data_IF_040042530593
#
_entry.id   IF_040042530593
#
_cell.length_a   1.000
_cell.length_b   1.000
_cell.length_c   1.000
_cell.angle_alpha   90.00
_cell.angle_beta   90.00
_cell.angle_gamma   90.00
#
_symmetry.space_group_name_H-M   'P 1'
#
loop_
_entity.id
_entity.type
_entity.pdbx_description
1 polymer ?
#
# COMPACT_ATOMS: atom_id res chain seq x y z
N UNK A 1 5.54 27.99 -3.14
CA UNK A 1 5.40 28.23 -1.33
C UNK A 1 6.29 28.37 -0.61
N UNK A 2 6.63 28.99 0.09
CA UNK A 2 6.87 28.32 1.50
C UNK A 2 6.39 28.06 2.65
N UNK A 3 6.45 27.14 3.06
CA UNK A 3 5.74 26.10 4.12
C UNK A 3 5.49 27.26 5.28
N UNK A 4 6.53 27.34 5.61
CA UNK A 4 6.62 27.77 7.32
C UNK A 4 6.15 29.72 7.51
N UNK A 5 5.26 30.51 6.10
CA UNK A 5 4.69 30.94 6.12
C UNK A 5 3.27 31.19 6.05
N UNK A 6 2.91 29.90 6.41
CA UNK A 6 1.54 29.34 6.95
C UNK A 6 0.56 29.95 5.85
N UNK A 7 0.59 30.14 4.55
CA UNK A 7 -0.10 31.40 4.01
C UNK A 7 -1.61 30.56 3.76
N UNK A 8 -2.73 31.09 3.94
CA UNK A 8 -4.18 30.05 3.59
C UNK A 8 -4.20 30.11 2.40
N UNK A 9 -3.51 30.25 1.10
CA UNK A 9 -4.00 29.71 0.20
C UNK A 9 -2.86 28.51 -0.31
N UNK A 10 -2.02 28.40 0.46
CA UNK A 10 -1.17 27.12 0.58
C UNK A 10 -1.77 26.52 1.75
N UNK A 11 -2.63 26.55 2.41
CA UNK A 11 -2.85 25.47 3.72
C UNK A 11 -4.36 25.28 3.21
N UNK A 12 -5.25 25.99 2.21
CA UNK A 12 -5.91 25.34 1.59
C UNK A 12 -6.29 24.15 0.68
N UNK A 13 -4.57 23.75 0.00
CA UNK A 13 -4.37 22.75 -1.04
C UNK A 13 -3.33 21.85 -0.65
N UNK A 14 -3.82 21.74 0.49
CA UNK A 14 -2.86 20.57 1.24
C UNK A 14 -3.45 20.06 2.84
N UNK A 15 -3.39 18.67 2.53
CA UNK A 15 -4.11 17.99 3.79
C UNK A 15 -2.90 17.14 4.68
N UNK A 16 -3.30 16.82 5.96
CA UNK A 16 -2.18 16.03 6.23
C UNK A 16 -2.92 15.23 7.52
N UNK A 17 -2.89 13.76 7.20
CA UNK A 17 -3.03 12.89 8.11
C UNK A 17 -2.09 11.90 8.53
N UNK A 18 -2.09 11.86 10.44
CA UNK A 18 -1.13 11.09 11.37
C UNK A 18 -2.07 10.08 11.44
N UNK A 19 -1.46 8.57 11.44
CA UNK A 19 -2.53 7.58 11.71
C UNK A 19 -2.69 7.90 13.19
N UNK A 20 -1.82 8.20 14.07
CA UNK A 20 -2.16 8.21 15.50
C UNK A 20 -2.94 9.50 15.71
N UNK A 21 -2.91 10.56 15.28
CA UNK A 21 -3.01 11.68 15.41
C UNK A 21 -4.68 11.99 15.41
N UNK A 22 -5.27 12.26 16.52
CA UNK A 22 -7.16 12.77 16.08
C UNK A 22 -7.36 13.85 15.63
N UNK A 23 -7.98 14.44 14.68
CA UNK A 23 -8.58 16.06 14.47
C UNK A 23 -9.89 15.77 14.67
N UNK A 24 -10.52 14.82 14.48
CA UNK A 24 -12.30 15.00 15.40
C UNK A 24 -12.09 15.16 16.80
N UNK A 25 -13.15 15.31 17.14
CA UNK A 25 -13.59 15.69 18.21
C UNK A 25 -14.29 14.36 18.83
N UNK A 26 -13.52 13.80 20.36
CA UNK A 26 -14.16 13.02 20.85
C UNK A 26 -15.21 12.44 20.91
N UNK A 27 -16.06 13.33 21.69
CA UNK A 27 -17.55 13.26 22.06
C UNK A 27 -18.68 13.40 21.20
N UNK A 28 -18.11 14.13 20.07
CA UNK A 28 -18.95 15.06 19.12
C UNK A 28 -19.03 13.31 18.10
N UNK A 29 -20.30 13.53 17.64
CA UNK A 29 -20.54 12.95 16.06
C UNK A 29 -19.47 13.97 14.96
N UNK A 30 -19.05 12.48 14.26
CA UNK A 30 -17.87 12.79 13.08
C UNK A 30 -18.69 14.31 11.58
N UNK A 31 -19.86 13.92 11.92
CA UNK A 31 -20.39 15.27 11.09
C UNK A 31 -20.39 16.59 11.69
N UNK A 32 -20.04 16.88 13.01
CA UNK A 32 -20.17 17.90 13.55
C UNK A 32 -18.69 18.37 13.51
N UNK A 33 -17.18 17.94 13.05
CA UNK A 33 -16.40 18.04 12.96
C UNK A 33 -15.98 18.36 11.46
N UNK A 34 -16.78 17.95 10.80
CA UNK A 34 -16.89 17.68 9.29
C UNK A 34 -17.33 19.71 9.06
N UNK A 35 -18.72 19.84 9.44
CA UNK A 35 -19.02 21.08 9.46
C UNK A 35 -17.87 22.28 9.84
N UNK A 36 -17.62 21.83 11.27
CA UNK A 36 -16.58 22.43 11.31
C UNK A 36 -15.32 22.99 10.88
N UNK A 37 -14.85 22.15 9.89
CA UNK A 37 -13.49 22.34 9.29
C UNK A 37 -14.39 22.62 7.79
N UNK A 38 -15.60 22.67 7.58
CA UNK A 38 -15.37 23.15 5.85
C UNK A 38 -15.86 24.60 6.41
N UNK A 39 -16.62 25.15 7.54
CA UNK A 39 -16.50 26.42 7.82
C UNK A 39 -15.03 27.21 7.79
N UNK A 40 -13.83 26.31 9.10
CA UNK A 40 -12.67 26.93 8.79
C UNK A 40 -12.15 27.13 7.18
N UNK A 41 -12.45 26.69 6.07
CA UNK A 41 -12.06 26.45 5.35
C UNK A 41 -12.67 27.24 4.07
N UNK A 42 -14.17 28.05 5.02
CA UNK A 42 -14.86 29.00 4.25
C UNK A 42 -15.86 28.27 2.81
N UNK A 43 -15.59 27.02 3.37
CA UNK A 43 -16.88 26.00 2.46
C UNK A 43 -17.95 26.27 2.83
N UNK A 44 -19.26 26.88 1.61
CA UNK A 44 -20.07 27.01 1.87
C UNK A 44 -21.48 25.68 2.51
N UNK A 45 -22.27 25.62 3.13
CA UNK A 45 -23.00 24.85 3.87
C UNK A 45 -23.65 23.50 2.66
N UNK A 46 -24.19 24.59 1.88
CA UNK A 46 -24.63 23.48 0.53
C UNK A 46 -24.29 22.77 0.13
N UNK A 47 -22.24 23.06 -0.47
CA UNK A 47 -21.34 22.51 -0.78
C UNK A 47 -20.55 21.34 0.01
N UNK A 48 -20.85 21.90 1.27
CA UNK A 48 -20.23 20.68 2.79
C UNK A 48 -20.91 19.47 2.87
N UNK A 49 -22.56 20.02 2.69
CA UNK A 49 -23.20 18.48 2.66
C UNK A 49 -22.99 17.66 1.56
N UNK A 50 -22.67 18.65 0.33
CA UNK A 50 -22.74 17.25 -0.87
C UNK A 50 -21.36 16.76 -0.89
N UNK A 51 -20.08 17.62 -0.46
CA UNK A 51 -18.88 16.69 -0.26
C UNK A 51 -18.94 15.66 0.64
N UNK A 52 -19.52 16.12 2.17
CA UNK A 52 -19.62 15.02 3.01
C UNK A 52 -20.43 13.73 2.99
N UNK A 53 -22.18 14.24 1.85
CA UNK A 53 -22.34 12.80 1.68
C UNK A 53 -21.91 12.00 0.11
N UNK A 54 -20.78 12.75 -0.64
CA UNK A 54 -20.42 11.79 -1.66
C UNK A 54 -18.84 11.29 -0.86
N UNK A 55 -17.80 11.51 0.04
CA UNK A 55 -16.89 11.32 0.44
C UNK A 55 -17.74 10.46 1.40
N UNK A 56 -18.64 10.19 2.17
CA UNK A 56 -19.23 9.45 3.69
C UNK A 56 -19.50 7.73 2.66
N UNK A 57 -19.91 8.11 1.08
CA UNK A 57 -20.85 7.20 0.11
C UNK A 57 -19.37 6.21 -0.17
N UNK A 58 -18.60 6.66 -1.09
CA UNK A 58 -17.01 6.09 -1.02
C UNK A 58 -16.46 5.76 0.24
N UNK A 59 -16.65 6.09 1.09
CA UNK A 59 -15.61 5.70 2.68
C UNK A 59 -16.53 4.49 3.28
N UNK A 60 -17.94 4.45 2.73
CA UNK A 60 -18.60 3.25 3.11
C UNK A 60 -19.30 3.44 5.25
N UNK A 61 -19.29 4.52 5.52
CA UNK A 61 -19.22 5.46 6.71
C UNK A 61 -20.63 6.04 7.22
N UNK A 62 -22.07 6.46 6.02
CA UNK A 62 -23.28 6.68 6.14
C UNK A 62 -23.90 6.27 7.56
N UNK A 63 -23.71 5.42 8.39
CA UNK A 63 -24.27 4.76 9.62
C UNK A 63 -23.04 5.72 10.65
N UNK A 64 -22.23 5.97 10.61
CA UNK A 64 -21.56 6.38 11.48
C UNK A 64 -21.31 7.67 11.75
N UNK A 65 -21.97 8.59 10.64
CA UNK A 65 -21.83 9.84 10.90
C UNK A 65 -22.14 10.64 11.95
N UNK A 66 -23.28 9.80 12.61
CA UNK A 66 -23.80 10.46 14.03
C UNK A 66 -23.42 10.00 14.79
N UNK A 67 -22.85 8.95 15.06
CA UNK A 67 -22.31 8.30 16.46
C UNK A 67 -21.18 8.98 17.01
N UNK A 68 -21.29 9.38 18.32
CA UNK A 68 -19.94 10.01 18.65
C UNK A 68 -18.84 9.32 18.85
N UNK A 69 -17.56 9.97 18.09
CA UNK A 69 -16.31 9.22 17.55
C UNK A 69 -15.77 8.21 18.36
N UNK A 70 -16.01 8.22 19.94
CA UNK A 70 -15.43 7.33 20.96
C UNK A 70 -16.40 5.72 20.79
N UNK A 71 -17.50 5.96 19.66
CA UNK A 71 -18.12 4.95 19.44
C UNK A 71 -17.97 3.94 18.26
N UNK A 72 -17.14 4.73 17.54
CA UNK A 72 -16.47 3.51 16.59
C UNK A 72 -15.17 3.19 16.43
N UNK A 73 -15.02 2.07 15.82
CA UNK A 73 -13.90 1.24 15.89
C UNK A 73 -12.80 2.18 15.15
N UNK A 74 -11.35 1.84 15.07
CA UNK A 74 -10.14 2.44 14.82
C UNK A 74 -10.05 2.42 13.46
N UNK A 75 -10.85 1.52 12.33
CA UNK A 75 -11.37 1.79 11.08
C UNK A 75 -12.33 2.49 10.60
N UNK A 76 -13.44 2.87 11.07
CA UNK A 76 -14.48 3.74 11.19
C UNK A 76 -14.03 5.03 11.29
N UNK A 77 -13.08 5.32 12.93
CA UNK A 77 -12.35 6.49 12.72
C UNK A 77 -11.69 7.29 11.71
N UNK A 78 -10.53 6.07 11.57
CA UNK A 78 -9.43 6.31 10.32
C UNK A 78 -10.56 6.98 8.84
N UNK A 79 -11.60 6.38 8.37
CA UNK A 79 -12.55 6.44 7.64
C UNK A 79 -13.00 7.91 7.54
N UNK A 80 -13.87 8.52 8.53
CA UNK A 80 -13.99 9.49 9.45
C UNK A 80 -12.48 10.77 9.45
N UNK A 81 -11.42 10.26 10.03
CA UNK A 81 -10.36 11.48 9.97
C UNK A 81 -10.15 11.32 8.61
N UNK A 82 -10.43 10.79 7.36
CA UNK A 82 -9.88 10.66 5.93
C UNK A 82 -11.31 11.58 5.43
N UNK A 83 -12.27 11.73 5.60
CA UNK A 83 -13.25 12.83 5.21
C UNK A 83 -13.42 14.23 5.89
N UNK A 84 -12.68 14.30 6.98
CA UNK A 84 -12.71 15.46 7.49
C UNK A 84 -11.23 16.19 6.94
N UNK A 85 -10.15 15.40 6.32
CA UNK A 85 -8.87 15.66 5.76
C UNK A 85 -9.29 15.73 4.43
N UNK A 86 -10.13 15.67 3.67
CA UNK A 86 -10.45 16.03 2.23
C UNK A 86 -11.62 16.87 2.08
N UNK A 87 -12.61 17.34 3.01
CA UNK A 87 -13.38 18.14 3.06
C UNK A 87 -13.44 19.42 1.97
N UNK A 88 -12.26 20.02 1.74
CA UNK A 88 -11.72 21.28 1.03
C UNK A 88 -10.83 20.94 0.12
N UNK A 89 -11.20 19.46 -0.60
CA UNK A 89 -10.48 19.05 -1.87
C UNK A 89 -9.16 19.47 -1.95
N UNK A 90 -8.21 19.06 -1.07
CA UNK A 90 -7.11 19.50 -0.95
C UNK A 90 -6.17 18.87 -2.43
N UNK A 91 -5.55 19.54 -3.19
CA UNK A 91 -4.67 19.52 -4.31
C UNK A 91 -3.06 18.30 -3.72
N UNK A 92 -2.84 18.30 -2.44
CA UNK A 92 -1.70 17.61 -1.95
C UNK A 92 -2.47 16.44 -0.82
N UNK A 93 -2.12 15.11 -0.65
CA UNK A 93 -2.67 14.78 0.57
C UNK A 93 -1.47 13.79 1.27
N UNK A 94 -0.75 14.53 2.08
CA UNK A 94 0.04 13.93 2.95
C UNK A 94 -0.84 12.73 4.15
N UNK A 95 -0.61 11.43 3.75
CA UNK A 95 -0.95 10.28 5.23
C UNK A 95 0.41 9.52 5.91
N UNK A 96 0.54 9.96 6.99
CA UNK A 96 1.61 9.04 7.63
C UNK A 96 1.04 8.04 8.41
N UNK A 97 1.31 6.94 7.93
CA UNK A 97 0.82 5.04 8.11
C UNK A 97 -0.51 5.53 7.99
N UNK A 98 -1.28 5.55 7.42
CA UNK A 98 -2.60 5.47 7.47
C UNK A 98 -3.58 4.50 7.62
N UNK A 99 -2.32 3.59 7.53
CA UNK A 99 -3.27 1.56 7.92
C UNK A 99 -2.90 1.31 9.15
N UNK A 100 -1.34 1.57 10.15
CA UNK A 100 -0.82 1.58 11.23
C UNK A 100 -2.32 0.95 12.25
N UNK A 101 -2.38 -0.04 12.80
CA UNK A 101 -3.64 -0.94 13.59
C UNK A 101 -4.56 -0.85 12.91
N UNK A 102 -4.92 -1.21 11.30
CA UNK A 102 -6.09 -1.59 10.94
C UNK A 102 -6.13 -2.76 10.96
N UNK A 103 -7.69 -3.31 10.99
CA UNK A 103 -7.67 -4.99 10.50
C UNK A 103 -7.30 -5.17 8.78
N UNK A 104 -7.21 -6.10 8.37
CA UNK A 104 -7.13 -6.49 7.36
C UNK A 104 -8.16 -6.18 6.42
N UNK A 105 -9.29 -6.15 6.21
CA UNK A 105 -10.46 -5.59 5.66
C UNK A 105 -10.80 -4.19 5.72
N UNK A 106 -9.94 -3.58 6.52
CA UNK A 106 -10.08 -1.80 6.94
C UNK A 106 -9.05 -1.09 5.78
N UNK A 107 -7.66 -2.00 6.32
CA UNK A 107 -6.56 -1.70 5.30
C UNK A 107 -6.86 -2.10 3.83
N UNK A 108 -7.44 -3.08 3.42
CA UNK A 108 -7.63 -3.00 1.54
C UNK A 108 -8.71 -1.91 1.67
N UNK A 109 -10.17 -1.72 2.04
CA UNK A 109 -10.82 -1.05 2.45
C UNK A 109 -10.59 0.37 1.69
N UNK A 110 -9.73 0.67 3.05
CA UNK A 110 -8.51 2.07 2.58
C UNK A 110 -7.56 2.33 1.32
N UNK A 111 -7.36 1.41 1.09
CA UNK A 111 -6.38 1.17 -0.40
C UNK A 111 -7.21 1.68 -1.22
N UNK A 112 -8.33 0.74 -1.17
CA UNK A 112 -9.26 0.61 -2.95
C UNK A 112 -9.83 2.23 -2.66
N UNK A 113 -9.96 2.66 -1.87
CA UNK A 113 -10.26 4.14 -1.51
C UNK A 113 -9.49 5.26 -1.78
N UNK A 114 -8.65 5.16 -1.70
CA UNK A 114 -7.70 6.25 -1.64
C UNK A 114 -7.06 6.12 -3.56
N UNK A 115 -7.03 4.66 -3.93
CA UNK A 115 -7.18 4.82 -5.30
C UNK A 115 -8.04 5.59 -6.03
N UNK A 116 -9.33 4.87 -5.90
CA UNK A 116 -10.25 5.71 -6.27
C UNK A 116 -10.40 7.59 -5.61
N UNK A 117 -10.16 7.56 -5.11
CA UNK A 117 -10.14 9.06 -5.11
C UNK A 117 -9.01 10.09 -5.37
N UNK A 118 -7.63 9.24 -6.01
CA UNK A 118 -6.61 9.91 -6.85
C UNK A 118 -7.37 10.03 -7.93
N UNK A 119 -7.77 8.54 -8.65
CA UNK A 119 -8.41 8.17 -9.85
C UNK A 119 -9.25 9.60 -10.21
N UNK A 120 -10.00 9.76 -9.75
CA UNK A 120 -11.62 10.68 -9.54
C UNK A 120 -10.90 11.86 -8.94
N UNK A 121 -10.17 12.42 -8.06
CA UNK A 121 -10.04 14.34 -7.85
C UNK A 121 -8.53 14.16 -8.60
N UNK A 122 -8.09 13.62 -9.32
CA UNK A 122 -6.39 13.51 -9.92
C UNK A 122 -5.02 13.88 -8.21
N UNK A 123 -5.74 14.29 -7.54
CA UNK A 123 -4.77 14.96 -6.08
C UNK A 123 -3.64 13.94 -6.34
N UNK A 124 -2.59 14.56 -5.75
CA UNK A 124 -1.27 13.96 -5.29
C UNK A 124 -1.59 13.24 -4.10
N UNK A 125 -0.78 12.45 -3.82
CA UNK A 125 -1.08 11.50 -2.58
C UNK A 125 0.73 11.49 -2.33
N UNK A 126 0.72 11.68 -1.03
CA UNK A 126 2.23 11.04 -0.42
C UNK A 126 2.01 10.64 1.01
N UNK A 127 2.25 9.32 0.72
CA UNK A 127 2.25 8.24 1.68
C UNK A 127 3.50 7.75 2.47
N UNK A 128 3.53 7.56 3.92
CA UNK A 128 4.55 6.96 4.32
C UNK A 128 3.91 5.57 4.76
N UNK A 129 4.36 4.73 4.53
CA UNK A 129 4.36 3.18 5.16
C UNK A 129 5.06 2.14 5.34
N UNK A 130 4.96 1.10 6.31
CA UNK A 130 5.97 0.30 6.60
C UNK A 130 5.41 -1.21 6.08
N UNK A 131 3.74 -1.13 5.62
CA UNK A 131 3.45 -1.99 5.49
C UNK A 131 3.44 -2.15 3.39
N UNK A 132 4.36 -3.28 3.03
CA UNK A 132 4.28 -3.22 1.52
C UNK A 132 3.23 -3.52 0.83
N UNK A 133 2.10 -4.28 1.06
CA UNK A 133 0.89 -4.36 0.68
C UNK A 133 0.40 -2.91 0.02
N UNK A 134 0.36 -1.79 0.76
CA UNK A 134 0.03 -0.53 0.55
C UNK A 134 1.33 0.11 0.06
N UNK A 135 2.31 0.17 -0.15
CA UNK A 135 3.23 0.48 -1.42
C UNK A 135 3.07 -0.18 -2.92
N UNK A 136 2.87 -1.44 -2.43
CA UNK A 136 2.65 -2.04 -4.32
C UNK A 136 1.50 -2.07 -4.45
N UNK A 137 0.11 -1.71 -3.78
CA UNK A 137 -1.01 -1.68 -4.59
C UNK A 137 -1.36 0.13 -4.47
N UNK A 138 -0.53 1.06 -3.91
CA UNK A 138 -1.05 2.86 -4.00
C UNK A 138 0.22 3.44 -4.84
N UNK A 139 1.40 3.18 -4.79
CA UNK A 139 2.80 3.68 -5.35
C UNK A 139 3.10 3.24 -6.67
N UNK A 140 3.24 4.60 -7.60
CA UNK A 140 3.75 3.51 -8.82
C UNK A 140 5.50 4.10 -8.74
N UNK A 141 5.68 5.26 -7.49
CA UNK A 141 6.98 5.78 -7.35
C UNK A 141 7.07 5.57 -6.08
N UNK A 142 8.67 5.80 -5.55
CA UNK A 142 8.87 4.93 -4.47
C UNK A 142 10.58 5.81 -3.71
N UNK A 143 10.22 6.83 -2.84
CA UNK A 143 11.58 6.85 -2.28
C UNK A 143 11.97 6.42 -1.06
N UNK A 144 13.17 5.87 -0.78
CA UNK A 144 13.50 5.18 0.42
C UNK A 144 14.13 6.01 1.26
N UNK A 145 14.42 6.14 2.16
CA UNK A 145 15.40 7.11 3.13
C UNK A 145 15.88 5.90 4.06
N UNK A 146 17.02 6.10 4.21
CA UNK A 146 17.39 5.59 5.41
C UNK A 146 18.80 6.45 6.29
N UNK A 147 18.59 6.34 7.34
CA UNK A 147 20.39 7.35 8.43
C UNK A 147 19.57 8.61 7.64
N UNK A 148 18.62 9.53 7.36
CA UNK A 148 18.47 10.51 6.63
C UNK A 148 18.45 10.89 5.09
N UNK A 149 19.01 9.90 4.57
CA UNK A 149 19.37 10.24 3.09
C UNK A 149 18.55 9.52 2.11
N UNK A 150 18.60 9.91 1.26
CA UNK A 150 17.63 9.31 0.19
C UNK A 150 18.38 8.31 -0.80
N UNK A 151 18.34 7.21 -0.16
CA UNK A 151 19.05 5.93 -0.98
C UNK A 151 18.69 5.52 -2.24
N UNK A 152 17.74 5.60 -2.61
CA UNK A 152 16.60 5.43 -3.83
C UNK A 152 15.29 6.62 -3.93
N UNK A 153 15.59 6.79 -5.39
CA UNK A 153 14.17 7.78 -6.06
C UNK A 153 13.74 7.24 -7.04
N UNK A 154 12.43 6.53 -7.84
CA UNK A 154 12.13 6.70 -9.06
C UNK A 154 10.97 5.45 -8.75
N UNK A 155 10.71 4.47 -9.68
CA UNK A 155 9.30 3.79 -10.03
C UNK A 155 9.58 2.40 -9.51
N UNK A 156 8.47 2.13 -8.45
CA UNK A 156 8.31 0.96 -7.96
C UNK A 156 9.12 -0.39 -8.39
N UNK A 157 8.50 -0.51 -9.66
CA UNK A 157 9.07 -1.40 -10.73
C UNK A 157 10.02 -1.39 -11.04
N UNK A 158 11.12 -0.68 -11.07
CA UNK A 158 12.19 -0.87 -11.38
C UNK A 158 13.24 -1.14 -10.10
N UNK A 159 12.61 -0.69 -9.11
CA UNK A 159 13.17 -1.23 -7.78
C UNK A 159 13.27 -2.72 -7.55
N UNK A 160 12.05 -2.95 -7.54
CA UNK A 160 11.59 -4.26 -7.50
C UNK A 160 12.30 -5.29 -8.03
N UNK A 161 12.59 -4.74 -9.80
CA UNK A 161 13.67 -5.74 -10.91
C UNK A 161 14.95 -5.55 -10.11
N UNK A 162 15.32 -4.77 -9.87
CA UNK A 162 17.10 -4.61 -9.33
C UNK A 162 16.64 -5.14 -8.24
N UNK A 163 16.41 -5.24 -7.51
CA UNK A 163 16.47 -6.36 -6.03
C UNK A 163 16.07 -7.62 -5.77
N UNK A 164 15.36 -8.03 -6.51
CA UNK A 164 14.35 -9.21 -6.70
C UNK A 164 14.59 -9.86 -8.12
N UNK A 165 16.16 -10.17 -9.09
CA UNK A 165 16.29 -10.38 -10.19
C UNK A 165 15.62 -11.41 -10.70
N UNK A 166 15.44 -12.87 -9.36
CA UNK A 166 15.07 -14.07 -9.36
C UNK A 166 13.78 -14.32 -9.04
N UNK A 167 13.38 -15.58 -9.23
CA UNK A 167 12.05 -15.90 -8.52
C UNK A 167 11.76 -17.33 -8.08
N UNK A 168 11.54 -17.84 -6.82
CA UNK A 168 11.50 -19.22 -6.38
C UNK A 168 10.30 -20.03 -7.63
N UNK A 169 10.59 -20.89 -8.53
CA UNK A 169 9.80 -22.09 -8.98
C UNK A 169 9.77 -23.54 -8.28
N UNK A 170 8.86 -23.86 -7.61
CA UNK A 170 8.46 -24.81 -6.50
C UNK A 170 8.01 -25.81 -7.61
N UNK A 171 8.46 -27.11 -7.63
CA UNK A 171 7.55 -27.91 -8.30
C UNK A 171 7.64 -29.19 -7.47
N UNK A 172 6.23 -29.85 -7.37
CA UNK A 172 5.84 -30.82 -6.74
C UNK A 172 5.60 -32.11 -7.80
N UNK A 173 6.60 -33.44 -7.60
CA UNK A 173 6.76 -34.25 -8.38
C UNK A 173 5.97 -35.64 -7.91
N UNK A 174 5.70 -36.26 -8.77
CA UNK A 174 4.72 -37.41 -8.81
C UNK A 174 5.69 -38.40 -8.15
N UNK A 175 7.04 -38.74 -8.19
CA UNK A 175 7.76 -39.52 -7.66
C UNK A 175 9.17 -39.20 -7.32
N UNK A 176 10.19 -39.74 -6.75
CA UNK A 176 11.42 -39.68 -6.34
C UNK A 176 12.27 -39.25 -7.14
N UNK A 177 12.14 -40.33 -7.92
CA UNK A 177 13.08 -40.49 -9.69
C UNK A 177 13.18 -39.17 -10.06
N UNK A 178 11.72 -38.47 -11.12
CA UNK A 178 11.59 -37.15 -11.18
C UNK A 178 12.42 -35.93 -10.52
N UNK A 179 12.63 -35.82 -9.09
CA UNK A 179 13.37 -35.28 -7.99
C UNK A 179 14.72 -34.95 -8.13
N UNK A 180 15.50 -36.59 -8.55
CA UNK A 180 16.77 -36.43 -8.93
C UNK A 180 17.00 -36.10 -10.57
N UNK A 181 16.15 -36.30 -11.53
CA UNK A 181 16.46 -35.76 -12.74
C UNK A 181 16.24 -34.53 -12.60
N UNK A 182 15.38 -34.03 -11.57
CA UNK A 182 15.19 -32.34 -12.17
C UNK A 182 16.79 -31.55 -11.34
N UNK A 183 17.38 -32.35 -10.26
CA UNK A 183 18.35 -31.94 -10.05
C UNK A 183 19.63 -31.82 -10.35
N UNK A 184 19.16 -32.77 -11.64
CA UNK A 184 20.60 -32.72 -12.99
C UNK A 184 20.25 -31.04 -13.70
N UNK A 185 19.26 -30.78 -13.57
CA UNK A 185 19.37 -29.34 -14.17
C UNK A 185 20.73 -28.50 -13.49
N UNK A 186 20.99 -27.59 -14.50
CA UNK A 186 21.64 -26.98 -14.17
C UNK A 186 21.21 -25.33 -13.25
N UNK A 187 20.28 -25.75 -12.15
CA UNK A 187 19.71 -24.11 -12.04
C UNK A 187 19.85 -24.20 -10.11
N UNK A 188 19.67 -23.24 -9.42
CA UNK A 188 20.46 -23.05 -8.28
C UNK A 188 19.45 -23.65 -7.15
N UNK A 189 19.51 -24.66 -6.56
CA UNK A 189 18.28 -25.02 -5.81
C UNK A 189 18.59 -24.76 -4.21
N UNK A 190 17.35 -24.23 -4.20
CA UNK A 190 16.72 -23.39 -2.79
C UNK A 190 16.63 -24.66 -1.51
N UNK A 191 15.85 -25.37 -1.90
CA UNK A 191 15.51 -26.26 -1.03
C UNK A 191 14.68 -27.85 -1.45
N UNK A 192 14.92 -28.72 -0.76
CA UNK A 192 14.28 -29.74 -1.25
C UNK A 192 13.37 -30.45 0.07
N UNK A 193 12.43 -30.90 0.07
CA UNK A 193 11.48 -31.82 0.60
C UNK A 193 10.76 -32.99 0.22
N UNK A 194 10.65 -33.79 0.36
CA UNK A 194 10.06 -35.06 0.54
C UNK A 194 10.11 -35.03 -1.08
N UNK A 195 8.51 -34.93 -1.81
CA UNK A 195 8.53 -34.27 -3.28
C UNK A 195 8.14 -33.10 -3.73
N UNK A 196 8.56 -31.75 -2.86
CA UNK A 196 9.02 -30.84 -3.34
C UNK A 196 10.45 -30.59 -3.70
N UNK A 197 10.97 -29.58 -5.01
CA UNK A 197 11.75 -29.26 -4.90
C UNK A 197 11.81 -28.18 -5.53
N UNK A 198 12.60 -26.60 -5.06
CA UNK A 198 12.20 -25.23 -5.05
C UNK A 198 13.88 -25.01 -5.98
N UNK A 199 13.74 -24.31 -6.98
CA UNK A 199 14.54 -23.45 -7.59
C UNK A 199 14.65 -21.94 -7.80
N UNK A 200 15.93 -21.19 -7.45
CA UNK A 200 15.77 -19.92 -7.77
C UNK A 200 16.15 -19.47 -9.37
N UNK A 201 15.81 -18.79 -9.90
CA UNK A 201 15.32 -18.84 -11.17
C UNK A 201 15.42 -17.12 -11.61
N UNK A 202 16.20 -16.51 -12.77
CA UNK A 202 16.36 -15.22 -13.05
C UNK A 202 15.27 -15.07 -14.07
N UNK A 203 15.05 -13.84 -13.46
CA UNK A 203 12.97 -13.61 -14.15
C UNK A 203 13.61 -13.58 -15.80
N UNK A 204 14.87 -13.38 -16.00
CA UNK A 204 15.20 -13.15 -17.66
C UNK A 204 14.78 -14.53 -18.36
N UNK A 205 15.46 -15.42 -17.80
CA UNK A 205 15.24 -16.86 -17.53
C UNK A 205 14.21 -17.68 -17.98
N UNK A 206 13.47 -16.83 -17.04
CA UNK A 206 12.46 -18.17 -16.24
C UNK A 206 11.27 -18.58 -17.06
N UNK A 207 10.90 -17.80 -18.26
CA UNK A 207 10.15 -18.35 -19.32
C UNK A 207 10.54 -19.75 -20.01
N UNK A 208 11.99 -19.82 -20.18
CA UNK A 208 12.51 -20.73 -21.33
C UNK A 208 12.49 -21.67 -20.32
N UNK A 209 13.39 -21.44 -19.05
CA UNK A 209 13.07 -22.72 -17.76
C UNK A 209 11.98 -23.08 -17.63
N UNK A 210 10.85 -22.34 -17.65
CA UNK A 210 9.71 -23.22 -17.16
C UNK A 210 9.20 -24.26 -18.06
N UNK A 211 9.43 -23.87 -19.43
CA UNK A 211 9.04 -24.18 -20.76
C UNK A 211 9.87 -25.90 -20.88
N UNK A 212 11.57 -25.67 -20.42
CA UNK A 212 11.89 -26.75 -20.56
C UNK A 212 11.69 -27.75 -19.66
N UNK A 213 11.14 -27.41 -17.91
CA UNK A 213 11.04 -28.38 -17.30
C UNK A 213 9.45 -28.59 -17.67
N UNK A 214 8.49 -28.49 -18.06
CA UNK A 214 7.00 -28.37 -18.53
C UNK A 214 7.30 -29.90 -19.42
N UNK A 215 8.22 -29.61 -20.45
CA UNK A 215 8.29 -30.34 -21.69
C UNK A 215 8.92 -31.83 -21.08
N UNK A 216 10.15 -31.54 -20.30
CA UNK A 216 10.55 -32.95 -19.76
C UNK A 216 10.16 -33.48 -18.41
N UNK A 217 9.39 -33.15 -17.68
CA UNK A 217 9.01 -33.88 -16.65
C UNK A 217 7.64 -33.96 -16.32
N UNK A 218 7.32 -35.25 -15.57
CA UNK A 218 5.45 -35.04 -15.69
C UNK A 218 5.23 -34.79 -13.85
N UNK A 219 5.21 -32.88 -13.77
CA UNK A 219 4.91 -32.59 -12.87
C UNK A 219 3.25 -32.82 -11.98
N UNK A 220 2.98 -32.88 -10.87
CA UNK A 220 2.08 -32.74 -9.99
C UNK A 220 1.40 -31.72 -9.75
N UNK A 221 2.34 -30.55 -9.57
CA UNK A 221 2.00 -28.96 -9.02
C UNK A 221 2.95 -28.22 -9.39
N UNK A 222 2.77 -26.81 -9.06
CA UNK A 222 3.98 -26.30 -9.46
C UNK A 222 3.66 -24.81 -9.16
N UNK A 223 3.91 -23.75 -8.21
CA UNK A 223 3.66 -22.66 -7.54
C UNK A 223 5.62 -21.61 -7.90
N UNK A 224 4.76 -20.71 -8.38
CA UNK A 224 5.99 -19.51 -8.83
C UNK A 224 5.93 -18.51 -7.43
N UNK A 225 6.76 -17.93 -6.87
CA UNK A 225 7.12 -17.75 -5.61
C UNK A 225 7.78 -16.40 -5.92
N UNK A 226 7.49 -14.92 -5.90
CA UNK A 226 8.62 -13.94 -5.48
C UNK A 226 8.85 -13.72 -4.30
N UNK A 227 10.34 -13.30 -4.15
CA UNK A 227 10.57 -13.07 -2.45
C UNK A 227 9.65 -11.87 -1.62
N UNK A 228 9.31 -12.44 -0.91
CA UNK A 228 8.59 -11.10 -0.17
C UNK A 228 9.19 -10.27 -0.43
N UNK A 229 8.15 -8.83 -0.81
CA UNK A 229 9.01 -7.62 -0.31
C UNK A 229 9.27 -6.73 0.50
N UNK A 230 9.10 -7.12 1.50
CA UNK A 230 9.80 -7.06 2.76
C UNK A 230 11.35 -6.99 2.74
N UNK A 231 11.55 -8.62 2.36
CA UNK A 231 12.69 -9.26 2.36
C UNK A 231 14.00 -7.95 1.33
N UNK A 232 13.63 -7.99 0.38
CA UNK A 232 13.94 -7.08 -0.88
C UNK A 232 14.44 -5.70 -0.91
N UNK A 233 13.19 -5.11 0.11
CA UNK A 233 13.71 -3.63 0.63
C UNK A 233 14.28 -3.72 1.93
N UNK A 234 14.87 -5.00 2.76
CA UNK A 234 15.34 -4.59 3.51
C UNK A 234 16.73 -4.52 2.88
N UNK A 235 17.29 -5.64 1.87
CA UNK A 235 18.17 -5.06 1.45
C UNK A 235 18.84 -4.22 0.81
N UNK A 236 18.57 -3.18 0.45
CA UNK A 236 18.53 -1.89 0.79
C UNK A 236 19.05 -1.07 1.63
N UNK A 237 18.49 -1.30 2.61
CA UNK A 237 18.89 -0.66 4.19
C UNK A 237 20.30 -1.57 4.46
N UNK A 238 20.72 -2.44 4.22
CA UNK A 238 22.09 -3.41 4.51
C UNK A 238 22.94 -3.06 4.27
N UNK A 239 22.60 -3.20 2.36
CA UNK A 239 24.02 -3.23 1.61
C UNK A 239 24.50 -1.92 1.29
N UNK A 240 24.35 -1.04 2.08
CA UNK A 240 25.09 0.47 1.89
C UNK A 240 26.20 0.24 3.35
N UNK A 241 27.06 -0.87 3.62
CA UNK A 241 27.98 -0.34 4.26
C UNK A 241 29.20 -0.03 3.15
#
# INVERSE_FOLDING_TARGET
YRPYERKSEFLNKISLIMGQKQQLIWDLPPIDSFYLNAAIYGIEKSEAKKRIKFLSEMLEINKELYLPVRKLSLGQRMKAELLAALIHNPNILFLDEPTLGLDINAQANLRKFLQLYNKETGSTILLTSHYMKDITYLCRRVICIHEGIVTYDGKLEKLLTKLSPNKDLSIICKSIKDIENLKKLNLEIKNINDNQITFTVNKLDFKNTLKEILNKFDIEDLHINEPPIDEVIGKILINKK
#
